data_IF_105106418682
#
_entry.id   IF_105106418682
#
_cell.length_a   1.000
_cell.length_b   1.000
_cell.length_c   1.000
_cell.angle_alpha   90.00
_cell.angle_beta   90.00
_cell.angle_gamma   90.00
#
_symmetry.space_group_name_H-M   'P 1'
#
loop_
_entity.id
_entity.type
_entity.pdbx_description
1 polymer ?
#
# COMPACT_ATOMS: atom_id res chain seq x y z
N UNK A 1 -27.69 -6.34 -30.14
CA UNK A 1 -27.13 -7.72 -28.58
C UNK A 1 -25.73 -8.21 -28.88
N UNK A 2 -25.06 -8.13 -28.06
CA UNK A 2 -23.39 -7.73 -28.36
C UNK A 2 -22.46 -7.74 -26.61
N UNK A 3 -22.53 -8.39 -25.65
CA UNK A 3 -22.66 -8.69 -24.61
C UNK A 3 -20.90 -8.38 -24.50
N UNK A 4 -20.08 -7.33 -24.07
CA UNK A 4 -19.26 -7.42 -23.95
C UNK A 4 -18.77 -7.43 -22.34
N UNK A 5 -19.23 -8.30 -21.85
CA UNK A 5 -18.99 -8.14 -20.41
C UNK A 5 -17.58 -8.23 -20.21
N UNK A 6 -16.59 -7.85 -20.37
CA UNK A 6 -15.32 -8.05 -19.60
C UNK A 6 -14.53 -7.99 -18.47
N UNK A 7 -15.17 -9.66 -17.95
CA UNK A 7 -14.06 -10.02 -17.13
C UNK A 7 -13.34 -9.45 -16.09
N UNK A 8 -14.04 -8.72 -14.95
CA UNK A 8 -13.10 -8.32 -14.00
C UNK A 8 -12.54 -9.41 -13.05
N UNK A 9 -11.77 -10.38 -13.46
CA UNK A 9 -11.27 -10.94 -12.61
C UNK A 9 -10.95 -10.58 -11.19
N UNK A 10 -11.56 -11.34 -10.20
CA UNK A 10 -11.52 -10.88 -9.23
C UNK A 10 -10.16 -10.91 -8.66
N UNK A 11 -9.78 -9.74 -8.66
CA UNK A 11 -8.24 -9.74 -8.20
C UNK A 11 -7.46 -9.60 -6.16
N UNK A 12 -7.54 -11.07 -5.84
CA UNK A 12 -7.69 -11.46 -4.65
C UNK A 12 -6.37 -11.12 -3.99
N UNK A 13 -5.43 -10.12 -4.78
CA UNK A 13 -4.38 -9.49 -4.22
C UNK A 13 -5.09 -9.13 -3.28
N UNK A 14 -3.65 -8.75 -2.08
CA UNK A 14 -3.90 -8.22 -0.53
C UNK A 14 -4.06 -6.21 -1.27
N UNK A 15 -4.22 -5.71 -0.27
CA UNK A 15 -4.21 -4.04 -0.76
C UNK A 15 -2.63 -3.51 0.15
N UNK A 16 -1.84 -3.53 -0.09
CA UNK A 16 -0.57 -3.07 0.14
C UNK A 16 -0.39 -1.61 0.52
N UNK A 17 -0.15 -1.65 1.94
CA UNK A 17 0.25 -0.24 2.73
C UNK A 17 1.42 0.03 2.99
N UNK A 18 2.07 1.39 2.27
CA UNK A 18 3.69 1.28 3.49
C UNK A 18 3.67 2.89 3.43
N UNK A 19 3.94 2.31 5.01
CA UNK A 19 4.14 3.91 5.96
C UNK A 19 5.63 3.83 6.54
N UNK A 20 6.16 5.17 6.74
CA UNK A 20 7.12 5.38 7.53
C UNK A 20 7.33 4.57 8.89
N UNK A 21 6.33 4.51 9.47
CA UNK A 21 5.82 4.04 11.10
C UNK A 21 4.80 3.47 10.97
N UNK A 22 4.35 3.85 12.03
CA UNK A 22 2.62 3.70 13.34
C UNK A 22 1.70 4.63 12.60
N UNK A 23 2.32 5.37 12.27
CA UNK A 23 0.67 6.30 11.29
C UNK A 23 0.08 5.60 10.31
N UNK A 24 0.64 5.06 9.49
CA UNK A 24 -0.30 4.33 8.90
C UNK A 24 -1.06 3.32 9.43
N UNK A 25 -1.04 2.70 10.31
CA UNK A 25 -2.69 2.22 10.88
C UNK A 25 -3.48 2.88 11.02
N UNK A 26 -3.49 4.08 10.87
CA UNK A 26 -4.96 4.88 11.31
C UNK A 26 -5.55 4.82 9.51
N UNK A 27 -4.83 4.92 8.24
CA UNK A 27 -5.10 4.63 7.24
C UNK A 27 -5.47 2.97 7.05
N UNK A 28 -4.89 2.36 7.62
CA UNK A 28 -5.35 0.85 7.63
C UNK A 28 -6.46 0.64 8.27
N UNK A 29 -6.99 1.26 9.55
CA UNK A 29 -8.19 1.41 9.87
C UNK A 29 -9.61 1.96 9.70
N UNK A 30 -9.35 2.75 8.81
CA UNK A 30 -10.12 3.25 7.60
C UNK A 30 -10.50 2.42 6.52
N UNK A 31 -9.56 2.03 5.91
CA UNK A 31 -9.41 0.65 4.88
C UNK A 31 -10.31 -0.60 5.45
N UNK A 32 -9.93 -0.78 6.34
CA UNK A 32 -10.81 -1.95 7.33
C UNK A 32 -12.15 -1.82 7.49
N UNK A 33 -12.31 -0.66 7.86
CA UNK A 33 -13.99 -0.21 8.13
C UNK A 33 -14.68 -0.01 6.38
N UNK A 34 -14.05 0.07 5.35
CA UNK A 34 -14.82 0.50 4.27
C UNK A 34 -15.16 -1.09 4.02
N UNK A 35 -13.90 -1.29 3.43
CA UNK A 35 -13.53 -2.66 2.66
C UNK A 35 -13.20 -4.11 3.67
N UNK A 36 -14.57 -4.82 4.63
CA UNK A 36 -13.75 -5.66 5.67
C UNK A 36 -13.51 -7.04 5.33
N UNK A 37 -13.57 -7.14 3.60
CA UNK A 37 -13.47 -8.73 3.04
C UNK A 37 -12.12 -8.27 2.85
N UNK A 38 -11.29 -7.07 2.30
CA UNK A 38 -10.09 -6.83 1.65
C UNK A 38 -8.94 -7.16 2.72
N UNK A 39 -7.63 -8.45 2.03
CA UNK A 39 -6.68 -8.87 2.65
C UNK A 39 -5.59 -7.52 2.64
N UNK A 40 -5.32 -6.99 3.67
CA UNK A 40 -4.24 -5.84 3.89
C UNK A 40 -2.82 -6.35 4.42
N UNK A 41 -2.10 -5.67 4.02
CA UNK A 41 -0.42 -5.89 4.14
C UNK A 41 0.18 -4.54 3.86
N UNK A 42 0.60 -4.17 5.50
CA UNK A 42 1.18 -3.26 6.42
C UNK A 42 3.11 -3.71 5.90
N UNK A 43 3.20 -2.70 5.32
CA UNK A 43 4.79 -2.52 5.31
C UNK A 43 5.17 -1.26 6.17
N UNK A 44 5.91 -0.88 7.22
CA UNK A 44 6.32 0.12 7.34
C UNK A 44 8.10 0.01 7.50
N UNK A 45 8.12 0.59 7.17
CA UNK A 45 9.59 1.08 7.29
C UNK A 45 10.41 2.06 8.04
N UNK A 46 10.76 1.30 9.23
CA UNK A 46 11.32 2.23 10.41
C UNK A 46 12.98 1.90 10.33
N UNK A 47 13.67 1.70 9.11
CA UNK A 47 15.03 1.63 8.93
C UNK A 47 15.48 3.06 8.28
N UNK A 48 14.62 3.96 7.82
CA UNK A 48 14.71 5.04 6.72
C UNK A 48 13.90 6.33 7.57
N UNK A 49 13.69 5.87 8.68
CA UNK A 49 12.92 7.19 9.52
C UNK A 49 13.86 8.30 9.89
N UNK A 50 13.57 9.85 10.20
CA UNK A 50 12.56 9.74 10.09
C UNK A 50 12.80 10.84 8.45
N UNK A 51 11.62 10.09 7.47
CA UNK A 51 11.10 10.87 6.33
C UNK A 51 10.78 12.62 6.15
N UNK A 52 10.52 13.03 7.11
CA UNK A 52 10.30 14.46 7.07
C UNK A 52 11.90 15.65 6.80
N UNK A 53 12.78 15.17 7.26
CA UNK A 53 13.98 16.09 6.67
C UNK A 53 15.13 15.10 5.61
N UNK A 54 13.86 14.30 4.69
CA UNK A 54 15.11 13.62 3.71
C UNK A 54 15.09 14.48 2.64
N UNK A 55 15.51 14.70 1.27
CA UNK A 55 15.29 14.84 0.17
C UNK A 55 13.79 14.26 -0.97
N UNK A 56 13.16 14.80 -1.06
CA UNK A 56 12.00 14.26 -1.73
C UNK A 56 12.02 13.19 -2.83
N UNK A 57 13.75 13.83 -3.28
CA UNK A 57 13.89 12.42 -4.19
C UNK A 57 14.38 11.06 -3.76
N UNK A 58 15.03 11.37 -2.08
CA UNK A 58 15.38 9.97 -1.30
C UNK A 58 13.81 9.29 -0.99
N UNK A 59 13.03 9.64 -0.16
CA UNK A 59 11.65 9.18 -0.10
C UNK A 59 11.16 8.61 -1.27
N UNK A 60 11.32 9.05 -2.69
CA UNK A 60 10.95 8.43 -3.97
C UNK A 60 11.23 7.20 -3.99
N UNK A 61 12.88 7.26 -3.75
CA UNK A 61 13.33 6.11 -4.30
C UNK A 61 13.27 4.96 -3.07
N UNK A 62 13.39 5.29 -1.93
CA UNK A 62 12.83 3.96 -0.85
C UNK A 62 11.17 4.02 -1.05
N UNK A 63 10.15 4.44 -1.55
CA UNK A 63 9.08 4.14 -1.83
C UNK A 63 8.73 2.95 -3.32
N UNK A 64 9.92 3.46 -4.31
CA UNK A 64 9.72 2.14 -5.04
C UNK A 64 10.65 0.96 -4.94
N UNK A 65 11.69 1.47 -4.23
CA UNK A 65 12.84 -0.20 -3.92
C UNK A 65 11.20 -0.88 -2.81
N UNK A 66 10.38 -0.44 -1.51
CA UNK A 66 9.37 -0.99 -0.83
C UNK A 66 8.84 -1.42 -1.74
N UNK A 67 8.54 -1.38 -2.74
CA UNK A 67 7.42 -2.20 -3.80
C UNK A 67 7.83 -3.07 -4.94
N UNK A 68 8.77 -2.87 -4.66
CA UNK A 68 9.82 -4.04 -5.34
C UNK A 68 10.36 -5.19 -5.06
N UNK A 69 10.63 -4.71 -3.27
CA UNK A 69 10.90 -5.96 -2.50
C UNK A 69 10.14 -6.97 -1.83
N UNK A 70 9.04 -6.03 -1.89
CA UNK A 70 7.84 -6.91 -1.28
C UNK A 70 6.57 -7.63 -1.64
N UNK A 71 6.49 -7.73 -3.23
CA UNK A 71 5.53 -7.46 -3.96
C UNK A 71 5.97 -8.36 -5.42
#
# INVERSE_FOLDING_TARGET
MGDSQSNQAANDAPVGVFDSGLGGLCVLREIRRRAPAERLLHLADHAHLPYGTRPLQDVRTVGVLATEATF
#
